data_IF_465534586958
#
_entry.id   IF_465534586958
#
_cell.length_a   1.000
_cell.length_b   1.000
_cell.length_c   1.000
_cell.angle_alpha   90.00
_cell.angle_beta   90.00
_cell.angle_gamma   90.00
#
_symmetry.space_group_name_H-M   'P 1'
#
loop_
_entity.id
_entity.type
_entity.pdbx_description
1 polymer ?
#
# COMPACT_ATOMS: atom_id res chain seq x y z
N UNK A 1 -5.05 8.24 8.24
CA UNK A 1 -6.10 7.76 6.63
C UNK A 1 -7.55 8.34 7.56
N UNK A 2 -8.35 9.12 7.17
CA UNK A 2 -9.59 9.60 8.10
C UNK A 2 -10.46 8.01 7.77
N UNK A 3 -11.66 7.72 9.17
CA UNK A 3 -12.41 6.86 8.42
C UNK A 3 -12.97 7.07 7.30
N UNK A 4 -14.13 6.26 6.78
CA UNK A 4 -15.25 6.37 5.87
C UNK A 4 -16.45 7.15 6.25
N UNK A 5 -16.66 7.95 5.28
CA UNK A 5 -17.45 9.16 5.49
C UNK A 5 -18.98 8.43 5.44
N UNK A 6 -19.45 7.19 5.08
CA UNK A 6 -20.63 6.68 4.50
C UNK A 6 -20.32 5.12 4.37
N UNK A 7 -21.29 4.34 5.01
CA UNK A 7 -21.38 2.95 4.94
C UNK A 7 -21.17 2.63 3.78
N UNK A 8 -21.17 3.03 2.45
CA UNK A 8 -20.92 2.50 1.04
C UNK A 8 -19.55 2.59 0.83
N UNK A 9 -18.43 3.98 1.07
CA UNK A 9 -17.27 3.34 1.27
C UNK A 9 -16.49 3.11 2.72
N UNK A 10 -17.31 2.76 3.54
CA UNK A 10 -17.00 1.86 4.59
C UNK A 10 -16.88 0.14 3.61
N UNK A 11 -18.08 -0.08 3.18
CA UNK A 11 -17.66 -1.55 2.51
C UNK A 11 -17.42 -1.77 1.42
N UNK A 12 -16.80 -0.26 0.24
CA UNK A 12 -16.21 -0.70 -0.63
C UNK A 12 -15.08 -1.11 -0.77
N UNK A 13 -14.72 -1.87 -2.01
CA UNK A 13 -13.43 -2.35 -2.14
C UNK A 13 -12.03 -0.83 -1.70
N UNK A 14 -10.65 -2.11 -1.25
CA UNK A 14 -10.15 -1.37 -0.74
C UNK A 14 -8.82 -1.54 -2.14
N UNK A 15 -7.81 -1.05 -2.59
CA UNK A 15 -6.87 -0.89 -3.70
C UNK A 15 -5.54 -0.56 -2.72
N UNK A 16 -4.76 -0.66 -2.23
CA UNK A 16 -3.51 -0.23 -1.50
C UNK A 16 -1.92 -0.74 -2.36
N UNK A 17 -1.69 0.39 -2.52
CA UNK A 17 0.02 0.09 -3.05
C UNK A 17 0.62 0.76 -2.52
N UNK A 18 1.69 -0.45 -1.86
CA UNK A 18 3.03 -0.22 -1.14
C UNK A 18 4.38 -0.37 -1.43
N UNK A 19 5.07 1.51 -1.72
CA UNK A 19 5.99 1.38 -1.97
C UNK A 19 7.21 1.00 -1.10
N UNK A 20 7.60 -0.52 -1.52
CA UNK A 20 8.82 -0.98 -1.10
C UNK A 20 10.38 -0.10 -1.39
N UNK A 21 9.88 0.90 -1.81
CA UNK A 21 11.55 1.77 -1.92
C UNK A 21 11.31 2.68 -1.05
N UNK A 22 10.41 3.05 -0.52
CA UNK A 22 10.29 4.24 0.72
C UNK A 22 10.06 3.47 1.81
N UNK A 23 9.18 2.47 1.73
CA UNK A 23 8.81 1.71 3.03
C UNK A 23 9.42 0.34 2.86
N UNK A 24 10.54 -0.14 3.44
CA UNK A 24 10.93 -1.74 2.68
C UNK A 24 11.05 -2.43 3.82
N UNK A 25 10.75 -3.84 3.98
CA UNK A 25 11.01 -4.37 5.04
C UNK A 25 11.82 -4.40 5.58
N UNK A 26 11.34 -4.83 7.09
CA UNK A 26 12.92 -4.67 8.22
C UNK A 26 13.29 -5.88 7.69
N UNK A 27 15.09 -6.40 7.85
CA UNK A 27 15.93 -7.26 8.14
C UNK A 27 14.81 -8.37 8.99
N UNK A 28 14.80 -9.36 8.70
CA UNK A 28 14.60 -10.40 9.67
C UNK A 28 12.71 -10.41 9.46
N UNK A 29 12.37 -9.33 9.44
CA UNK A 29 10.88 -9.84 9.20
C UNK A 29 10.07 -10.57 8.67
N UNK A 30 9.10 -11.06 9.25
CA UNK A 30 8.09 -12.12 8.54
C UNK A 30 7.36 -11.38 7.44
N UNK A 31 7.76 -11.53 5.78
CA UNK A 31 7.09 -10.99 5.09
C UNK A 31 5.57 -11.05 5.13
N UNK A 32 5.35 -12.76 5.53
CA UNK A 32 3.49 -13.04 5.62
C UNK A 32 2.86 -12.62 6.14
N UNK A 33 3.44 -11.28 7.26
CA UNK A 33 2.95 -10.98 8.17
C UNK A 33 1.93 -9.64 7.87
N UNK A 34 2.60 -9.19 6.55
CA UNK A 34 2.40 -7.60 5.84
C UNK A 34 0.93 -7.13 5.80
N UNK A 35 0.35 -8.20 5.19
CA UNK A 35 -0.95 -8.34 4.59
C UNK A 35 -1.91 -8.50 5.90
N UNK A 36 -2.26 -9.20 6.32
CA UNK A 36 -2.76 -9.56 8.01
C UNK A 36 -2.35 -7.90 8.69
N UNK A 37 -1.51 -7.56 8.56
CA UNK A 37 -1.76 -6.21 9.34
C UNK A 37 -1.93 -4.98 8.90
N UNK A 38 -1.67 -4.74 7.74
CA UNK A 38 -2.36 -3.64 6.55
C UNK A 38 -4.13 -3.99 6.60
N UNK A 39 -5.00 -5.24 6.37
CA UNK A 39 -6.27 -5.94 6.72
C UNK A 39 -6.33 -5.17 8.22
N UNK A 40 -6.14 -5.64 8.94
CA UNK A 40 -5.74 -4.98 10.45
C UNK A 40 -6.71 -3.75 10.83
N UNK A 41 -5.18 -3.15 10.41
CA UNK A 41 -5.35 -1.18 10.47
C UNK A 41 -6.63 -0.92 9.81
N UNK A 42 -6.76 -1.50 8.39
CA UNK A 42 -7.96 -0.54 7.40
C UNK A 42 -9.13 -0.98 8.38
N UNK A 43 -9.73 -2.36 9.18
CA UNK A 43 -10.45 -2.59 9.43
C UNK A 43 -10.88 -2.04 10.89
N UNK A 44 -9.55 -1.55 11.60
CA UNK A 44 -9.36 -0.58 12.78
C UNK A 44 -10.41 0.84 12.49
N UNK A 45 -9.79 1.14 11.25
CA UNK A 45 -10.10 2.65 10.33
C UNK A 45 -11.96 2.55 10.36
N UNK A 46 -12.59 1.28 10.23
CA UNK A 46 -13.52 1.07 9.77
C UNK A 46 -13.59 1.45 8.17
N UNK A 47 -12.98 0.63 7.51
CA UNK A 47 -12.63 0.27 6.36
C UNK A 47 -12.25 -1.26 6.15
N UNK A 48 -14.29 -1.96 5.69
CA UNK A 48 -14.52 -3.37 5.65
C UNK A 48 -14.63 -3.73 4.13
N UNK A 49 -14.24 -3.30 3.07
CA UNK A 49 -14.75 -4.03 2.07
C UNK A 49 -13.13 -4.84 1.43
N UNK A 50 -13.41 -5.26 0.57
CA UNK A 50 -12.29 -6.80 0.28
C UNK A 50 -11.31 -5.72 -0.49
N UNK A 51 -10.11 -6.32 0.03
CA UNK A 51 -8.76 -5.47 0.31
C UNK A 51 -7.65 -6.63 -1.03
N UNK A 52 -7.46 -5.36 -2.14
CA UNK A 52 -6.28 -6.15 -2.77
C UNK A 52 -4.94 -5.45 -2.38
N UNK A 53 -4.05 -6.06 -2.15
CA UNK A 53 -2.71 -5.44 -2.01
C UNK A 53 -1.60 -5.69 -3.09
N UNK A 54 -1.08 -4.66 -3.49
CA UNK A 54 0.37 -5.05 -4.58
C UNK A 54 1.42 -3.77 -3.80
N UNK A 55 2.65 -4.72 -3.56
CA UNK A 55 3.75 -4.21 -3.24
C UNK A 55 4.51 -3.79 -4.43
N UNK A 56 5.41 -2.53 -4.40
CA UNK A 56 5.43 -1.96 -5.56
C UNK A 56 6.89 -1.84 -5.88
N UNK A 57 7.86 -2.22 -6.44
CA UNK A 57 9.39 -1.80 -5.94
C UNK A 57 10.20 -2.00 -6.84
N UNK A 58 11.40 -1.85 -6.93
CA UNK A 58 12.28 -2.54 -7.82
C UNK A 58 12.81 -4.13 -6.93
N UNK A 59 12.16 -4.69 -7.70
CA UNK A 59 12.42 -6.61 -7.37
C UNK A 59 13.62 -6.92 -7.34
N UNK A 60 14.64 -6.75 -8.33
CA UNK A 60 15.81 -7.37 -8.41
C UNK A 60 16.80 -6.99 -7.54
N UNK A 61 16.51 -6.63 -6.06
CA UNK A 61 17.64 -6.15 -4.79
C UNK A 61 16.83 -6.97 -4.11
N UNK A 62 15.67 -7.54 -3.71
CA UNK A 62 15.08 -8.22 -2.84
C UNK A 62 15.10 -9.56 -2.51
N UNK A 63 15.53 -10.24 -1.33
CA UNK A 63 15.52 -11.58 -1.26
C UNK A 63 14.27 -12.47 -1.76
N UNK A 64 14.79 -13.53 -2.74
CA UNK A 64 13.70 -14.24 -3.34
C UNK A 64 12.91 -14.53 -2.32
N UNK A 65 13.32 -15.11 -1.45
CA UNK A 65 12.46 -15.97 -0.06
C UNK A 65 11.46 -14.83 0.32
N UNK A 66 11.93 -13.31 0.38
CA UNK A 66 10.95 -12.29 0.98
C UNK A 66 9.89 -12.28 -0.27
N UNK A 67 9.45 -12.53 -1.64
CA UNK A 67 8.63 -11.75 -2.78
C UNK A 67 8.09 -13.09 -2.77
N UNK A 68 8.44 -14.35 -2.13
CA UNK A 68 7.70 -15.34 -2.10
C UNK A 68 6.67 -15.62 -0.99
N UNK A 69 7.06 -14.86 0.15
CA UNK A 69 6.24 -15.25 1.18
C UNK A 69 5.75 -13.87 0.92
N UNK A 70 5.62 -12.59 0.11
CA UNK A 70 4.86 -11.60 0.13
C UNK A 70 3.51 -12.71 -1.28
N UNK A 71 3.99 -12.83 -2.20
CA UNK A 71 2.91 -14.05 -2.77
C UNK A 71 2.17 -14.76 -2.27
N UNK A 72 2.89 -15.53 -1.69
CA UNK A 72 2.16 -16.49 -0.54
C UNK A 72 1.37 -16.39 0.66
N UNK A 73 1.13 -14.64 0.71
CA UNK A 73 0.26 -13.98 1.57
C UNK A 73 -0.62 -13.74 1.07
N UNK A 74 -1.16 -13.70 -0.77
CA UNK A 74 -1.92 -13.01 -1.07
C UNK A 74 -1.47 -11.25 -1.73
N UNK A 75 0.21 -11.34 -1.64
CA UNK A 75 0.19 -9.90 -1.76
C UNK A 75 0.52 -9.82 -3.09
N UNK A 76 -0.01 -8.94 -4.37
CA UNK A 76 0.54 -9.18 -5.58
C UNK A 76 2.13 -8.39 -5.47
N UNK A 77 2.88 -8.60 -6.48
CA UNK A 77 3.91 -8.01 -6.82
C UNK A 77 4.42 -7.29 -8.08
N UNK A 78 4.61 -5.72 -7.78
CA UNK A 78 4.61 -5.12 -9.06
C UNK A 78 6.16 -4.52 -9.42
N UNK A 79 6.55 -4.70 -10.49
CA UNK A 79 8.33 -4.30 -10.57
C UNK A 79 8.11 -3.17 -11.32
N UNK A 80 8.62 -2.07 -10.87
CA UNK A 80 8.58 -0.30 -10.91
C UNK A 80 10.43 -0.33 -10.73
N UNK A 81 10.27 -0.18 -12.55
CA UNK A 81 12.23 0.14 -12.77
C UNK A 81 11.89 1.80 -12.26
N UNK A 82 10.98 2.50 -11.98
CA UNK A 82 11.17 4.23 -11.55
C UNK A 82 10.66 4.36 -10.15
N UNK A 83 10.57 3.04 -9.52
CA UNK A 83 10.63 3.31 -8.10
C UNK A 83 8.91 3.77 -7.60
N UNK A 84 9.25 4.69 -6.42
CA UNK A 84 8.08 5.61 -6.15
C UNK A 84 7.54 6.69 -7.53
N UNK A 85 8.30 6.94 -8.59
CA UNK A 85 7.52 7.42 -9.83
C UNK A 85 6.55 6.53 -9.85
N UNK A 86 6.68 5.54 -10.33
CA UNK A 86 5.74 4.25 -10.76
C UNK A 86 4.59 4.23 -9.88
N UNK A 87 4.80 4.24 -8.52
CA UNK A 87 4.06 4.03 -7.23
C UNK A 87 2.45 4.99 -7.35
N UNK A 88 3.26 6.33 -7.92
CA UNK A 88 2.22 7.46 -8.45
C UNK A 88 1.28 7.57 -9.37
N UNK A 89 1.98 7.01 -10.25
CA UNK A 89 1.50 6.75 -11.89
C UNK A 89 0.81 5.38 -11.54
N UNK A 90 0.86 4.59 -11.11
CA UNK A 90 -0.52 3.61 -11.18
C UNK A 90 -1.44 3.88 -10.20
N UNK A 91 -1.50 4.92 -8.68
CA UNK A 91 -2.33 5.83 -7.83
C UNK A 91 -3.11 6.53 -8.99
N UNK A 92 -2.58 7.18 -9.71
CA UNK A 92 -3.17 7.99 -10.76
C UNK A 92 -3.74 7.51 -11.30
N UNK A 93 -3.56 6.43 -12.33
CA UNK A 93 -4.24 5.61 -13.32
C UNK A 93 -5.32 5.05 -12.74
N UNK A 94 -5.11 4.07 -11.65
CA UNK A 94 -6.00 2.78 -10.97
C UNK A 94 -7.30 4.37 -10.54
N UNK A 95 -7.21 5.51 -10.45
CA UNK A 95 -8.67 6.18 -10.42
C UNK A 95 -9.52 6.02 -11.87
N UNK A 96 -9.05 6.03 -12.88
CA UNK A 96 -10.11 5.28 -14.00
C UNK A 96 -10.70 4.05 -13.94
N UNK A 97 -10.10 3.22 -13.18
CA UNK A 97 -10.66 1.88 -13.24
C UNK A 97 -10.90 1.58 -11.76
N UNK A 98 -11.46 2.31 -11.06
CA UNK A 98 -11.16 2.13 -9.51
C UNK A 98 -11.89 3.57 -8.65
N UNK A 99 -13.08 3.72 -10.14
CA UNK A 99 -14.36 5.04 -8.87
C UNK A 99 -14.93 4.88 -7.93
N UNK A 100 -15.05 6.25 -7.32
CA UNK A 100 -15.84 5.38 -6.12
C UNK A 100 -17.12 5.07 -6.17
N UNK A 101 -17.21 4.14 -5.16
CA UNK A 101 -17.07 4.18 -4.27
C UNK A 101 -16.12 3.98 -3.57
N UNK A 102 -14.70 3.05 -4.36
CA UNK A 102 -13.69 2.38 -4.19
C UNK A 102 -12.60 3.19 -3.14
N UNK A 103 -12.25 2.87 -2.38
CA UNK A 103 -10.80 3.42 -1.75
C UNK A 103 -9.51 3.36 -1.79
N UNK A 104 -8.81 3.95 -2.30
CA UNK A 104 -7.49 3.94 -2.38
C UNK A 104 -6.21 4.12 -1.63
N UNK A 105 -5.36 3.52 -1.19
CA UNK A 105 -4.15 3.91 -0.31
C UNK A 105 -3.16 3.58 -0.56
N UNK A 106 -2.22 4.63 -0.49
CA UNK A 106 -0.93 4.47 -0.83
C UNK A 106 0.36 4.49 0.22
N UNK A 107 1.09 3.12 0.63
CA UNK A 107 1.77 3.05 1.57
C UNK A 107 2.98 4.00 1.02
N UNK A 108 3.78 5.00 1.63
CA UNK A 108 4.38 5.40 1.51
C UNK A 108 5.53 6.20 2.46
N UNK A 109 6.30 6.80 2.35
CA UNK A 109 7.37 7.69 3.59
C UNK A 109 7.14 8.94 2.79
N UNK A 110 6.16 10.08 4.07
CA UNK A 110 6.51 11.51 3.81
C UNK A 110 7.82 12.41 3.30
N UNK A 111 7.85 12.75 2.16
CA UNK A 111 8.90 13.23 2.05
C UNK A 111 9.70 14.43 3.20
N UNK A 112 10.76 13.67 3.31
CA UNK A 112 11.65 14.45 4.52
C UNK A 112 11.74 15.51 4.94
N UNK A 113 11.34 16.66 4.07
CA UNK A 113 10.82 17.99 4.01
C UNK A 113 9.73 18.35 4.57
N UNK A 114 8.38 17.14 5.07
CA UNK A 114 7.40 17.65 5.77
C UNK A 114 7.58 17.89 7.39
N UNK A 115 9.13 17.64 7.53
CA UNK A 115 9.38 17.57 9.59
C UNK A 115 9.92 18.84 9.78
N UNK A 116 10.08 19.56 8.62
CA UNK A 116 10.81 21.42 8.58
C UNK A 116 9.45 22.00 7.99
N UNK A 117 8.50 21.89 8.05
CA UNK A 117 7.67 23.92 8.25
C UNK A 117 6.40 23.76 8.45
N UNK A 118 6.69 23.50 10.28
CA UNK A 118 5.60 23.95 11.49
C UNK A 118 6.41 24.38 12.03
N UNK A 119 7.16 25.10 12.29
CA UNK A 119 7.59 26.47 13.10
C UNK A 119 7.93 27.80 12.59
N UNK A 120 6.55 28.28 12.14
CA UNK A 120 5.69 29.62 13.03
C UNK A 120 4.18 30.04 12.30
#
# INVERSE_FOLDING_TARGET
MEPPTTTEAAEAAILVYWDMKMCPLPDGYNARRVGQIIERKLRQFGYNGPITITAVGILDGVPERALEALLSSGISLYNAPYGTKDVARLALWSRYDFPPPGNLMVISRPPEAAVILDSK
#
